data_IF_430012809942
#
_entry.id   IF_430012809942
#
_cell.length_a   1.000
_cell.length_b   1.000
_cell.length_c   1.000
_cell.angle_alpha   90.00
_cell.angle_beta   90.00
_cell.angle_gamma   90.00
#
_symmetry.space_group_name_H-M   'P 1'
#
loop_
_entity.id
_entity.type
_entity.pdbx_description
1 polymer ?
#
# COMPACT_ATOMS: atom_id res chain seq x y z
N UNK A 1 -4.54 -16.81 -21.40
CA UNK A 1 -5.88 -15.81 -21.44
C UNK A 1 -6.75 -15.80 -20.43
N UNK A 2 -6.82 -15.04 -19.57
CA UNK A 2 -7.22 -15.30 -18.30
C UNK A 2 -8.32 -13.31 -18.52
N UNK A 3 -9.42 -13.79 -18.72
CA UNK A 3 -10.22 -12.42 -19.13
C UNK A 3 -10.49 -11.47 -17.74
N UNK A 4 -9.68 -10.63 -18.16
CA UNK A 4 -9.50 -9.65 -16.78
C UNK A 4 -10.85 -8.90 -16.40
N UNK A 5 -11.56 -8.72 -15.74
CA UNK A 5 -12.27 -7.75 -15.50
C UNK A 5 -12.07 -6.87 -15.44
N UNK A 6 -12.47 -5.83 -15.71
CA UNK A 6 -12.16 -4.17 -15.50
C UNK A 6 -12.75 -3.80 -14.03
N UNK A 7 -11.57 -4.16 -13.15
CA UNK A 7 -12.10 -3.59 -11.68
C UNK A 7 -12.74 -2.70 -11.55
N UNK A 8 -11.91 -1.28 -11.99
CA UNK A 8 -11.98 -0.10 -12.21
C UNK A 8 -12.68 0.37 -13.69
N UNK A 9 -13.97 1.30 -13.33
CA UNK A 9 -14.50 1.57 -14.47
C UNK A 9 -13.74 2.88 -15.14
N UNK A 10 -14.44 2.99 -16.69
CA UNK A 10 -14.13 4.06 -17.38
C UNK A 10 -14.04 5.55 -17.10
N UNK A 11 -14.94 6.23 -15.83
CA UNK A 11 -15.27 7.12 -15.45
C UNK A 11 -14.09 7.20 -13.89
N UNK A 12 -13.71 6.50 -13.18
CA UNK A 12 -12.94 6.22 -12.31
C UNK A 12 -11.32 6.34 -13.32
N UNK A 13 -11.29 5.91 -14.00
CA UNK A 13 -9.81 5.78 -14.69
C UNK A 13 -10.11 7.04 -15.36
N UNK A 14 -10.88 7.96 -15.78
CA UNK A 14 -10.69 9.28 -16.59
C UNK A 14 -10.48 10.37 -15.12
N UNK A 15 -11.03 9.67 -13.83
CA UNK A 15 -10.64 11.01 -12.78
C UNK A 15 -9.73 10.61 -12.22
N UNK A 16 -9.00 9.33 -12.18
CA UNK A 16 -7.60 8.90 -11.74
C UNK A 16 -6.36 10.28 -12.68
N UNK A 17 -6.78 10.01 -14.16
CA UNK A 17 -5.98 10.46 -14.97
C UNK A 17 -5.91 12.19 -14.90
N UNK A 18 -7.43 12.61 -14.64
CA UNK A 18 -7.77 14.02 -14.75
C UNK A 18 -7.00 14.79 -12.92
N UNK A 19 -6.83 13.73 -11.97
CA UNK A 19 -7.15 14.66 -10.38
C UNK A 19 -5.79 14.43 -9.88
N UNK A 20 -5.29 13.09 -10.76
CA UNK A 20 -4.30 12.27 -10.18
C UNK A 20 -4.43 11.33 -8.52
N UNK A 21 -5.75 11.38 -7.78
CA UNK A 21 -6.05 10.42 -7.43
C UNK A 21 -7.72 10.08 -7.51
N UNK A 22 -7.62 8.40 -6.88
CA UNK A 22 -9.03 8.02 -6.85
C UNK A 22 -9.43 7.19 -5.60
N UNK A 23 -10.55 7.03 -5.33
CA UNK A 23 -11.04 6.31 -4.30
C UNK A 23 -12.05 5.33 -5.03
N UNK A 24 -11.74 4.39 -5.48
CA UNK A 24 -12.47 3.17 -5.98
C UNK A 24 -13.36 2.81 -5.11
N UNK A 25 -14.56 2.24 -6.19
CA UNK A 25 -15.65 1.60 -5.29
C UNK A 25 -15.42 0.37 -4.73
N UNK A 26 -14.37 -0.21 -5.43
CA UNK A 26 -13.88 -1.52 -4.49
C UNK A 26 -13.36 -1.93 -3.16
N UNK A 27 -13.91 -2.87 -2.85
CA UNK A 27 -13.76 -3.21 -0.79
C UNK A 27 -12.97 -4.49 -0.96
N UNK A 28 -11.68 -4.02 -0.48
CA UNK A 28 -11.40 -5.45 0.44
C UNK A 28 -12.56 -6.31 0.80
N UNK A 29 -12.44 -8.03 0.42
CA UNK A 29 -13.10 -9.30 0.74
C UNK A 29 -12.95 -8.99 2.58
N UNK A 30 -14.09 -9.57 3.52
CA UNK A 30 -13.73 -9.80 5.04
C UNK A 30 -13.01 -10.35 5.18
N UNK A 31 -12.38 -11.06 4.50
CA UNK A 31 -11.32 -11.70 5.25
C UNK A 31 -10.00 -11.58 4.69
N UNK A 32 -9.63 -10.60 3.62
CA UNK A 32 -8.70 -10.03 3.43
C UNK A 32 -8.49 -8.43 4.41
N UNK A 33 -9.96 -8.23 4.66
CA UNK A 33 -9.31 -7.25 5.54
C UNK A 33 -9.17 -7.71 6.82
N UNK A 34 -9.62 -8.73 7.20
CA UNK A 34 -9.72 -9.14 8.80
C UNK A 34 -7.58 -9.73 8.72
N UNK A 35 -7.31 -10.17 7.30
CA UNK A 35 -5.86 -10.49 7.26
C UNK A 35 -5.05 -9.38 7.45
N UNK A 36 -5.37 -8.01 7.37
CA UNK A 36 -4.53 -6.83 6.67
C UNK A 36 -4.44 -6.09 8.54
N UNK A 37 -6.07 -6.22 8.93
CA UNK A 37 -5.77 -6.13 10.63
C UNK A 37 -5.13 -6.98 11.55
N UNK A 38 -5.50 -7.80 11.29
CA UNK A 38 -4.26 -8.94 11.76
C UNK A 38 -3.13 -8.83 11.96
N UNK A 39 -2.34 -8.90 10.62
CA UNK A 39 -0.72 -8.49 10.15
C UNK A 39 -0.87 -7.18 10.51
N UNK A 40 -1.32 -5.64 10.63
CA UNK A 40 -1.32 -4.72 11.10
C UNK A 40 -1.08 -4.23 12.89
N UNK A 41 -1.87 -5.27 13.53
CA UNK A 41 -2.00 -5.44 14.98
C UNK A 41 -0.63 -5.80 15.53
N UNK A 42 -0.61 -7.48 14.78
CA UNK A 42 1.03 -8.18 14.76
C UNK A 42 2.04 -7.31 14.73
N UNK A 43 2.29 -6.75 13.72
CA UNK A 43 3.30 -5.91 13.64
C UNK A 43 3.38 -4.44 14.79
N UNK A 44 2.51 -4.10 15.29
CA UNK A 44 2.49 -2.98 15.98
C UNK A 44 2.82 -3.46 17.47
N UNK A 45 2.07 -4.83 18.09
CA UNK A 45 2.56 -5.57 19.23
C UNK A 45 4.11 -5.96 19.23
N UNK A 46 4.52 -6.45 18.40
CA UNK A 46 5.81 -7.39 17.94
C UNK A 46 7.13 -6.37 17.73
N UNK A 47 6.51 -4.86 17.29
CA UNK A 47 7.56 -3.60 17.50
C UNK A 47 7.25 -2.00 18.52
N UNK A 48 6.98 -2.42 19.37
CA UNK A 48 6.55 -1.12 20.78
C UNK A 48 7.74 -0.37 20.45
N UNK A 49 8.93 -0.30 20.37
CA UNK A 49 9.83 0.47 20.17
C UNK A 49 9.61 1.29 18.94
N UNK A 50 9.20 1.44 18.17
CA UNK A 50 8.47 2.00 16.55
C UNK A 50 7.52 3.30 17.48
N UNK A 51 6.65 3.14 18.13
CA UNK A 51 6.25 3.88 19.02
C UNK A 51 5.00 4.21 17.70
N UNK A 52 4.49 5.74 16.89
CA UNK A 52 3.91 5.88 15.94
C UNK A 52 4.42 6.81 14.64
N UNK A 53 6.48 5.76 14.76
CA UNK A 53 6.94 6.02 13.34
C UNK A 53 6.28 5.05 12.44
N UNK A 54 6.75 5.39 10.80
CA UNK A 54 5.88 4.30 10.21
C UNK A 54 7.14 3.68 10.24
N UNK A 55 6.68 1.89 9.74
CA UNK A 55 7.40 1.34 9.50
C UNK A 55 7.04 0.37 8.32
N UNK A 56 8.54 0.85 7.43
CA UNK A 56 8.88 0.53 6.55
C UNK A 56 8.79 -1.13 5.85
N UNK A 57 8.63 -1.35 4.93
CA UNK A 57 8.85 -2.46 4.35
C UNK A 57 8.58 -3.89 5.27
N UNK A 58 7.56 -4.05 5.92
CA UNK A 58 7.01 -5.11 6.48
C UNK A 58 6.62 -5.91 5.95
N UNK A 59 6.64 -6.20 4.52
CA UNK A 59 7.01 -7.65 3.58
C UNK A 59 7.91 -8.33 3.62
N UNK A 60 8.87 -7.53 3.70
CA UNK A 60 10.25 -8.28 4.34
C UNK A 60 10.87 -8.41 5.94
N UNK A 61 10.52 -9.52 6.55
CA UNK A 61 10.45 -9.76 7.60
C UNK A 61 12.57 -9.20 7.89
N UNK A 62 12.33 -8.78 9.05
CA UNK A 62 13.88 -8.27 9.67
C UNK A 62 14.79 -7.22 8.65
N UNK A 63 13.68 -6.49 7.64
CA UNK A 63 14.57 -5.91 6.62
C UNK A 63 15.03 -4.91 7.57
N UNK A 64 16.08 -3.91 6.06
CA UNK A 64 16.31 -2.33 6.41
C UNK A 64 17.04 -2.22 7.89
N UNK A 65 16.83 -1.10 8.19
CA UNK A 65 17.34 -0.05 9.34
C UNK A 65 16.44 -0.49 10.45
N UNK A 66 15.34 -1.01 10.61
CA UNK A 66 14.43 -1.09 11.31
C UNK A 66 14.00 -2.74 12.01
N UNK A 67 14.70 -3.28 11.50
CA UNK A 67 15.07 -4.69 11.54
C UNK A 67 13.17 -5.50 12.21
N UNK A 68 12.43 -5.19 11.54
CA UNK A 68 11.26 -5.54 11.60
C UNK A 68 10.56 -6.80 11.66
N UNK A 69 10.25 -6.98 13.28
CA UNK A 69 9.32 -8.15 13.26
C UNK A 69 8.03 -8.41 12.52
N UNK A 70 8.04 -8.77 11.41
CA UNK A 70 6.82 -8.78 10.66
C UNK A 70 6.36 -10.14 10.36
N UNK A 71 5.19 -10.44 9.73
CA UNK A 71 4.77 -11.59 9.37
C UNK A 71 3.79 -11.33 7.35
N UNK A 72 5.21 -12.17 7.11
CA UNK A 72 5.70 -12.51 5.43
C UNK A 72 3.94 -12.54 4.61
N UNK A 73 2.64 -12.75 5.48
CA UNK A 73 1.60 -12.82 5.09
C UNK A 73 1.11 -11.43 4.50
N UNK A 74 1.78 -10.31 5.17
CA UNK A 74 1.72 -8.89 4.78
C UNK A 74 1.51 -8.86 3.30
N UNK A 75 2.36 -9.45 2.37
CA UNK A 75 2.68 -9.61 1.20
C UNK A 75 1.26 -9.75 0.03
N UNK A 76 0.48 -10.44 0.79
CA UNK A 76 -0.67 -10.83 0.17
C UNK A 76 -1.50 -9.56 0.00
N UNK A 77 -1.63 -8.83 0.60
CA UNK A 77 -2.50 -7.64 0.90
C UNK A 77 -2.00 -7.27 -0.87
N UNK A 78 -0.80 -6.46 -1.11
CA UNK A 78 0.18 -5.85 -2.23
C UNK A 78 -0.19 -6.55 -3.66
N UNK A 79 -0.16 -7.86 -3.14
CA UNK A 79 -0.15 -9.09 -4.52
C UNK A 79 -1.89 -9.77 -4.59
N UNK A 80 -2.63 -9.14 -4.09
CA UNK A 80 -4.14 -9.46 -4.09
C UNK A 80 -4.39 -9.38 -5.26
N UNK A 81 -4.74 -10.34 -6.18
CA UNK A 81 -5.15 -9.88 -7.84
C UNK A 81 -6.05 -8.87 -7.97
N UNK A 82 -7.32 -8.36 -7.41
CA UNK A 82 -8.15 -7.04 -7.69
C UNK A 82 -7.12 -6.11 -7.18
N UNK A 83 -6.01 -6.36 -6.58
CA UNK A 83 -5.31 -4.98 -6.57
C UNK A 83 -4.75 -4.69 -7.23
N UNK A 84 -3.93 -5.97 -8.15
CA UNK A 84 -3.01 -5.78 -9.07
C UNK A 84 -3.64 -5.59 -10.30
N UNK A 85 -4.90 -6.33 -10.69
CA UNK A 85 -5.82 -5.43 -11.79
C UNK A 85 -5.99 -4.09 -11.40
N UNK A 86 -6.27 -3.77 -10.25
CA UNK A 86 -6.55 -1.86 -10.43
C UNK A 86 -5.57 -1.10 -11.03
N UNK A 87 -4.57 -1.60 -10.48
CA UNK A 87 -2.77 -1.56 -10.79
C UNK A 87 -2.28 -1.30 -11.99
N UNK A 88 -2.71 -2.49 -12.68
CA UNK A 88 -2.41 -2.61 -14.33
C UNK A 88 -3.20 -1.64 -14.99
N UNK A 89 -4.52 -1.51 -14.68
CA UNK A 89 -5.34 -0.66 -15.67
C UNK A 89 -4.86 0.94 -14.90
N UNK A 90 -4.20 1.32 -13.88
CA UNK A 90 -3.66 2.49 -13.92
C UNK A 90 -2.12 3.06 -14.63
N UNK A 91 -1.18 1.59 -14.31
CA UNK A 91 0.00 2.08 -14.54
C UNK A 91 0.41 1.30 -15.97
N UNK A 92 -0.58 0.31 -16.44
CA UNK A 92 0.12 -1.11 -17.43
C UNK A 92 0.56 -2.04 -16.70
N UNK A 93 0.78 -2.59 -17.43
CA UNK A 93 1.06 -4.35 -16.96
C UNK A 93 2.16 -4.63 -16.01
N UNK A 94 3.38 -3.65 -16.75
CA UNK A 94 4.77 -4.13 -16.10
C UNK A 94 5.19 -3.29 -14.81
N UNK A 95 4.65 -4.03 -13.60
CA UNK A 95 4.06 -3.38 -12.15
C UNK A 95 5.50 -3.99 -10.99
N UNK A 96 6.32 -3.26 -10.22
CA UNK A 96 6.97 -3.75 -9.52
C UNK A 96 6.71 -2.83 -8.17
N UNK A 97 6.49 -3.73 -6.95
CA UNK A 97 6.11 -3.56 -5.70
C UNK A 97 7.10 -2.83 -4.92
N UNK A 98 7.34 -1.50 -5.10
CA UNK A 98 8.31 -0.47 -4.18
C UNK A 98 8.77 -0.83 -3.13
N UNK A 99 7.49 -1.22 -2.55
CA UNK A 99 7.24 -0.81 -1.03
C UNK A 99 6.11 -0.74 -0.36
N UNK A 100 5.95 -1.35 1.07
CA UNK A 100 4.48 -0.98 1.78
C UNK A 100 5.51 -0.49 3.10
N UNK A 101 3.92 0.39 3.62
CA UNK A 101 4.34 1.27 4.71
C UNK A 101 3.53 1.24 5.72
N UNK A 102 3.22 0.76 7.42
CA UNK A 102 2.14 1.19 7.70
C UNK A 102 2.60 2.30 8.41
N UNK A 103 1.56 3.33 8.72
CA UNK A 103 1.03 4.38 9.33
C UNK A 103 0.43 4.52 10.78
N UNK A 104 1.16 3.76 11.89
CA UNK A 104 0.22 3.76 12.91
C UNK A 104 0.13 5.02 13.53
N UNK A 105 -1.46 5.51 13.62
CA UNK A 105 -1.76 6.74 14.30
C UNK A 105 -2.18 6.41 15.75
N UNK A 106 -1.32 6.43 16.62
CA UNK A 106 -2.14 6.10 17.97
C UNK A 106 -2.99 7.02 18.76
N UNK A 107 -4.26 7.10 19.12
CA UNK A 107 -5.50 8.38 19.50
C UNK A 107 -4.81 8.81 20.01
N UNK A 108 -4.98 10.60 20.39
CA UNK A 108 -4.54 11.56 20.76
C UNK A 108 -2.48 11.75 20.34
N UNK A 109 -2.27 11.28 20.00
CA UNK A 109 -0.42 11.50 19.14
C UNK A 109 -0.65 12.46 18.34
N UNK A 110 -0.41 13.71 18.03
CA UNK A 110 -0.59 14.46 17.01
C UNK A 110 0.53 14.53 16.03
N UNK A 111 0.74 13.40 15.37
CA UNK A 111 1.48 14.21 13.93
C UNK A 111 1.12 14.27 13.19
N UNK A 112 1.71 15.26 12.32
CA UNK A 112 1.07 15.84 10.94
C UNK A 112 1.49 15.63 9.84
N UNK A 113 1.31 15.05 8.86
CA UNK A 113 1.59 14.92 7.11
C UNK A 113 1.55 15.76 6.51
N UNK A 114 3.11 16.75 6.32
CA UNK A 114 2.56 17.79 5.66
C UNK A 114 2.78 17.78 4.06
N UNK A 115 2.37 18.79 3.32
CA UNK A 115 1.73 18.38 2.04
C UNK A 115 3.76 18.00 1.08
N UNK A 116 3.70 16.91 0.31
CA UNK A 116 4.17 16.78 -0.23
C UNK A 116 4.07 15.48 -1.30
N UNK A 117 5.25 15.26 -2.45
CA UNK A 117 5.28 14.56 -3.56
C UNK A 117 5.88 13.33 -2.91
N UNK A 118 5.24 11.66 -3.26
CA UNK A 118 6.11 10.74 -2.96
C UNK A 118 7.60 10.45 -3.61
N UNK A 119 6.96 10.85 -5.09
CA UNK A 119 7.88 10.47 -6.05
C UNK A 119 9.16 11.35 -5.89
N UNK A 120 9.45 12.45 -5.25
CA UNK A 120 10.34 12.87 -4.84
C UNK A 120 11.40 12.42 -3.67
N UNK A 121 11.02 11.57 -3.07
CA UNK A 121 11.95 10.74 -2.33
C UNK A 121 12.26 9.11 -2.78
N UNK A 122 11.96 9.18 -4.28
CA UNK A 122 12.53 7.62 -4.66
C UNK A 122 13.40 8.00 -6.00
N UNK A 123 14.53 7.14 -5.64
CA UNK A 123 14.86 7.45 -6.29
C UNK A 123 15.13 6.14 -7.85
N UNK A 124 13.70 6.66 -8.43
CA UNK A 124 13.02 6.10 -9.49
C UNK A 124 12.83 6.88 -10.72
N UNK A 125 13.92 6.14 -11.67
CA UNK A 125 13.38 6.53 -12.80
C UNK A 125 12.60 5.67 -14.24
N UNK A 126 11.32 6.85 -15.21
CA UNK A 126 11.05 7.83 -14.81
C UNK A 126 10.18 8.07 -13.81
N UNK A 127 9.56 9.02 -13.11
CA UNK A 127 9.12 9.21 -12.05
C UNK A 127 7.07 8.77 -11.77
N UNK A 128 7.31 7.91 -12.38
CA UNK A 128 5.52 7.00 -12.71
C UNK A 128 5.83 6.18 -11.70
N UNK A 129 5.30 6.55 -10.17
CA UNK A 129 4.88 5.97 -8.78
C UNK A 129 3.51 6.05 -8.61
N UNK A 130 2.70 5.09 -8.14
CA UNK A 130 0.85 5.13 -7.75
C UNK A 130 1.29 4.66 -6.37
N UNK A 131 0.81 5.20 -5.65
CA UNK A 131 0.07 4.72 -4.42
C UNK A 131 -0.99 4.37 -3.40
N UNK A 132 -0.91 3.40 -3.00
CA UNK A 132 -2.54 2.61 -2.67
C UNK A 132 -2.42 2.03 -1.06
#
# INVERSE_FOLDING_TARGET
MGSSTNVLSDSELNAYRDEGVLVPRFRLPPDKLALLQGVASNLIAGNPQMGDEPMASPHVPGSGVQSLKSDPRWLEIPTFPPVLDMMEQLLGPDIILWGTTLFHKPAGVQRVVPWHRDSRYWPIKPLRTTSV
#
